data_IF_572827469091
#
_entry.id   IF_572827469091
#
_cell.length_a   1.000
_cell.length_b   1.000
_cell.length_c   1.000
_cell.angle_alpha   90.00
_cell.angle_beta   90.00
_cell.angle_gamma   90.00
#
_symmetry.space_group_name_H-M   'P 1'
#
loop_
_entity.id
_entity.type
_entity.pdbx_description
1 polymer ?
#
# COMPACT_ATOMS: atom_id res chain seq x y z
N UNK A 1 13.12 -4.94 7.41
CA UNK A 1 12.56 -3.91 7.92
C UNK A 1 10.85 -3.23 7.24
N UNK A 2 11.00 -3.21 6.00
CA UNK A 2 9.76 -2.62 5.53
C UNK A 2 8.62 -3.77 6.14
N UNK A 3 8.61 -4.87 5.76
CA UNK A 3 7.42 -5.59 6.23
C UNK A 3 6.61 -5.38 7.61
N UNK A 4 7.76 -5.51 8.42
CA UNK A 4 7.48 -5.21 9.87
C UNK A 4 6.83 -4.12 10.06
N UNK A 5 6.95 -2.60 9.77
CA UNK A 5 6.86 -1.44 10.07
C UNK A 5 5.26 -1.15 9.08
N UNK A 6 5.25 -2.31 8.31
CA UNK A 6 3.67 -1.84 7.48
C UNK A 6 2.90 -2.60 7.84
N UNK A 7 3.10 -3.58 8.79
CA UNK A 7 2.50 -4.58 9.87
C UNK A 7 2.15 -4.04 10.66
N UNK A 8 3.11 -3.40 11.81
CA UNK A 8 2.74 -2.66 12.82
C UNK A 8 1.93 -1.56 12.66
N UNK A 9 1.74 -0.90 11.69
CA UNK A 9 0.66 0.14 11.33
C UNK A 9 -0.47 0.05 11.12
N UNK A 10 -0.48 -1.79 10.29
CA UNK A 10 -2.23 -2.30 9.99
C UNK A 10 -2.46 -2.28 11.63
N UNK A 11 -1.62 -3.50 12.60
CA UNK A 11 -2.13 -3.61 14.13
C UNK A 11 -2.31 -2.55 14.79
N UNK A 12 -1.73 -1.26 14.22
CA UNK A 12 -1.96 -0.11 15.79
C UNK A 12 -3.64 0.41 15.49
N UNK A 13 -3.82 0.29 14.28
CA UNK A 13 -5.64 0.47 13.88
C UNK A 13 -6.74 -0.60 13.85
N UNK A 14 -7.02 -1.41 14.89
CA UNK A 14 -7.71 -2.36 15.03
C UNK A 14 -8.68 -2.02 14.35
N UNK A 15 -9.72 -0.82 14.01
CA UNK A 15 -10.88 -0.71 13.82
C UNK A 15 -10.98 -0.08 12.27
N UNK A 16 -9.80 0.02 11.32
CA UNK A 16 -9.77 0.60 10.37
C UNK A 16 -10.22 -0.96 9.55
N UNK A 17 -11.47 -0.56 8.59
CA UNK A 17 -11.91 -1.42 7.90
C UNK A 17 -10.76 -1.43 6.50
N UNK A 18 -10.34 -0.49 5.69
CA UNK A 18 -9.05 -0.81 5.16
C UNK A 18 -8.20 -0.15 5.64
N UNK A 19 -6.84 -0.21 4.64
CA UNK A 19 -5.57 0.63 4.87
C UNK A 19 -5.06 1.41 3.28
N UNK A 20 -5.43 2.54 2.54
CA UNK A 20 -4.85 3.43 1.54
C UNK A 20 -3.39 3.69 1.78
N UNK A 21 -2.27 3.49 0.53
CA UNK A 21 -1.69 4.14 0.55
C UNK A 21 -0.95 4.45 -0.83
N UNK A 22 0.11 5.10 -1.36
CA UNK A 22 1.16 5.39 -2.48
C UNK A 22 2.18 5.11 -2.77
N UNK A 23 3.08 5.54 -3.94
CA UNK A 23 4.13 5.68 -4.04
C UNK A 23 4.49 5.84 -5.38
N UNK A 24 5.69 6.65 -6.24
CA UNK A 24 6.24 6.84 -7.26
C UNK A 24 6.43 5.14 -8.03
N UNK A 25 5.55 5.01 -9.24
CA UNK A 25 5.62 4.10 -10.26
C UNK A 25 7.24 3.15 -10.30
N UNK A 26 8.35 4.38 -10.57
CA UNK A 26 9.43 3.84 -10.31
C UNK A 26 10.18 3.35 -8.90
N UNK A 27 9.30 3.26 -7.53
CA UNK A 27 10.06 2.01 -6.12
C UNK A 27 9.12 1.13 -6.37
N UNK A 28 10.16 0.51 -7.49
CA UNK A 28 9.55 -1.05 -7.63
C UNK A 28 9.98 -1.83 -6.53
N UNK A 29 10.52 -1.73 -5.52
CA UNK A 29 10.67 -2.57 -4.01
C UNK A 29 9.78 -2.27 -3.56
N UNK A 30 8.92 -1.01 -3.51
CA UNK A 30 8.04 -0.28 -2.26
C UNK A 30 6.78 -1.53 -3.05
N UNK A 31 6.78 -1.05 -4.61
CA UNK A 31 5.39 -2.12 -5.32
C UNK A 31 5.71 -3.49 -4.63
N UNK A 32 6.38 -3.89 -4.84
CA UNK A 32 6.60 -5.72 -4.58
C UNK A 32 6.34 -5.60 -3.03
N UNK A 33 7.16 -4.79 -2.29
CA UNK A 33 6.56 -4.91 -0.65
C UNK A 33 5.12 -4.74 -0.23
N UNK A 34 4.15 -3.80 -0.94
CA UNK A 34 2.92 -3.76 -1.18
C UNK A 34 2.06 -5.08 -1.57
N UNK A 35 2.20 -5.21 -2.69
CA UNK A 35 1.75 -6.35 -3.67
C UNK A 35 1.84 -7.39 -2.45
N UNK A 36 2.82 -8.15 -2.04
CA UNK A 36 3.16 -8.79 -1.65
C UNK A 36 2.50 -8.91 0.26
N UNK A 37 2.38 -7.91 0.55
CA UNK A 37 1.36 -7.38 1.94
C UNK A 37 -0.17 -7.91 1.69
N UNK A 38 -0.36 -7.99 0.51
CA UNK A 38 -1.85 -7.97 -0.05
C UNK A 38 -2.73 -6.81 -0.08
N UNK A 39 -1.88 -5.68 -0.83
CA UNK A 39 -2.37 -4.69 -1.02
C UNK A 39 -2.62 -4.67 -2.09
N UNK A 40 -3.89 -4.00 -3.29
CA UNK A 40 -3.79 -4.24 -4.80
C UNK A 40 -3.80 -2.42 -5.02
N UNK A 41 -3.34 -2.50 -6.48
CA UNK A 41 -3.66 -1.13 -7.02
C UNK A 41 -5.05 -1.03 -7.40
N UNK A 42 -4.91 0.25 -6.90
CA UNK A 42 -6.53 1.02 -7.38
C UNK A 42 -6.09 2.04 -8.29
N UNK A 43 -5.41 2.47 -9.11
CA UNK A 43 -5.32 2.70 -9.90
C UNK A 43 -3.81 4.00 -9.58
N UNK A 44 -3.71 4.57 -10.77
CA UNK A 44 -2.58 5.71 -11.03
C UNK A 44 -2.98 7.37 -11.08
N UNK A 45 -1.89 8.03 -10.47
CA UNK A 45 -2.53 9.35 -11.14
C UNK A 45 -1.00 10.37 -11.57
N UNK A 46 -1.20 11.11 -12.42
CA UNK A 46 0.03 12.22 -12.64
C UNK A 46 0.36 12.75 -11.80
N UNK A 47 1.44 12.65 -11.99
CA UNK A 47 2.89 13.85 -10.64
C UNK A 47 4.10 14.01 -11.81
N UNK A 48 3.55 15.47 -12.55
CA UNK A 48 4.67 15.76 -13.38
C UNK A 48 5.11 14.95 -14.52
N UNK A 49 6.30 14.15 -14.44
CA UNK A 49 6.79 13.21 -14.99
C UNK A 49 6.96 12.24 -14.56
N UNK A 50 5.97 11.87 -13.86
CA UNK A 50 6.11 10.45 -13.41
C UNK A 50 4.48 10.06 -12.89
N UNK A 51 3.88 8.69 -12.92
CA UNK A 51 2.92 8.15 -11.66
C UNK A 51 2.61 8.04 -10.62
N UNK A 52 2.16 8.55 -9.52
CA UNK A 52 1.54 7.50 -8.60
C UNK A 52 0.62 6.50 -8.56
N UNK A 53 1.14 5.58 -7.63
CA UNK A 53 0.29 4.22 -7.84
C UNK A 53 -0.31 4.21 -6.38
N UNK A 54 -1.56 3.81 -6.63
CA UNK A 54 -2.37 3.99 -5.51
C UNK A 54 -2.80 2.16 -4.93
N UNK A 55 -2.83 2.09 -3.54
CA UNK A 55 -3.60 0.86 -3.44
C UNK A 55 -4.28 0.72 -2.64
N UNK A 56 -4.89 -0.18 -2.43
CA UNK A 56 -5.87 -0.44 -1.44
C UNK A 56 -5.32 -2.14 -0.20
N UNK A 57 -6.04 -1.81 0.80
CA UNK A 57 -6.14 -3.57 1.29
C UNK A 57 -6.75 -3.53 2.54
N UNK A 58 -8.47 -4.38 2.30
CA UNK A 58 -8.96 -4.42 3.54
C UNK A 58 -8.62 -5.45 4.46
N UNK A 59 -8.89 -4.67 5.62
CA UNK A 59 -8.33 -5.43 7.01
C UNK A 59 -9.75 -6.24 7.64
N UNK A 60 -10.39 -6.66 6.90
CA UNK A 60 -11.67 -7.29 7.11
C UNK A 60 -11.25 -8.82 6.90
N UNK A 61 -10.93 -9.29 7.67
CA UNK A 61 -10.59 -10.80 8.22
C UNK A 61 -11.86 -11.60 7.26
N UNK A 62 -11.27 -12.52 6.15
CA UNK A 62 -12.77 -12.84 5.44
C UNK A 62 -13.02 -14.74 6.18
#
# INVERSE_FOLDING_TARGET
MGTRLLRHAESVHPRAQEIRLFTGERSAANIRLYTRNGYRETGRTTAGAYQIVHFVKSLRET
#
